data_IF_817125175458
#
_entry.id   IF_817125175458
#
_cell.length_a   1.000
_cell.length_b   1.000
_cell.length_c   1.000
_cell.angle_alpha   90.00
_cell.angle_beta   90.00
_cell.angle_gamma   90.00
#
_symmetry.space_group_name_H-M   'P 1'
#
loop_
_entity.id
_entity.type
_entity.pdbx_description
1 polymer ?
#
# COMPACT_ATOMS: atom_id res chain seq x y z
N UNK A 1 -13.35 -5.97 15.11
CA UNK A 1 -11.72 -6.32 14.46
C UNK A 1 -11.91 -7.37 13.87
N UNK A 2 -12.24 -7.70 12.25
CA UNK A 2 -12.58 -8.79 11.33
C UNK A 2 -11.10 -9.29 10.86
N UNK A 3 -11.25 -10.73 10.76
CA UNK A 3 -10.10 -10.72 9.85
C UNK A 3 -10.38 -11.31 8.85
N UNK A 4 -9.69 -10.50 7.43
CA UNK A 4 -9.94 -10.89 6.32
C UNK A 4 -9.02 -12.55 5.99
N UNK A 5 -7.71 -12.10 6.02
CA UNK A 5 -6.55 -12.94 5.85
C UNK A 5 -6.16 -13.38 6.79
N UNK A 6 -5.37 -15.10 7.21
CA UNK A 6 -4.31 -14.74 8.14
C UNK A 6 -3.07 -13.77 8.26
N UNK A 7 -2.95 -13.13 9.03
CA UNK A 7 -2.46 -11.98 9.74
C UNK A 7 -2.33 -10.63 8.94
N UNK A 8 -3.93 -10.65 8.63
CA UNK A 8 -4.53 -9.33 8.19
C UNK A 8 -5.53 -8.85 8.77
N UNK A 9 -5.72 -8.22 9.05
CA UNK A 9 -6.87 -7.70 10.36
C UNK A 9 -7.77 -6.31 9.85
N UNK A 10 -9.05 -6.05 10.06
CA UNK A 10 -9.53 -4.46 8.91
C UNK A 10 -10.21 -3.93 10.50
N UNK A 11 -10.14 -2.83 10.63
CA UNK A 11 -11.05 -2.45 11.45
C UNK A 11 -12.01 -1.15 10.63
N UNK A 12 -13.01 -1.11 10.29
CA UNK A 12 -13.38 -0.42 9.81
C UNK A 12 -14.05 1.04 10.24
N UNK A 13 -14.04 2.07 9.40
CA UNK A 13 -14.71 3.18 9.69
C UNK A 13 -16.14 3.18 9.87
N UNK A 14 -16.34 4.44 10.28
CA UNK A 14 -18.28 4.85 9.90
C UNK A 14 -18.31 4.88 8.57
N UNK A 15 -19.59 4.49 8.05
CA UNK A 15 -20.11 5.11 6.59
C UNK A 15 -20.04 6.72 7.02
N UNK A 16 -20.34 7.08 6.98
CA UNK A 16 -20.89 8.28 7.35
C UNK A 16 -19.70 8.92 7.93
N UNK A 17 -19.90 10.37 7.61
CA UNK A 17 -18.45 11.16 8.27
C UNK A 17 -18.73 11.55 9.95
N UNK A 18 -17.75 11.01 10.96
CA UNK A 18 -17.80 11.51 12.00
C UNK A 18 -17.59 12.92 11.93
N UNK A 19 -18.22 13.96 13.47
CA UNK A 19 -17.89 14.73 13.66
C UNK A 19 -16.16 14.51 14.37
N UNK A 20 -15.52 15.30 13.90
CA UNK A 20 -13.65 14.69 14.66
C UNK A 20 -13.69 16.23 15.18
N UNK A 21 -14.19 15.96 16.64
CA UNK A 21 -13.11 17.21 17.65
C UNK A 21 -12.39 17.56 17.98
N UNK A 22 -11.82 16.32 17.90
CA UNK A 22 -9.93 16.20 18.65
C UNK A 22 -9.78 15.29 17.72
N UNK A 23 -8.44 15.64 16.82
CA UNK A 23 -7.43 14.48 16.05
C UNK A 23 -6.44 13.51 16.59
N UNK A 24 -6.31 13.69 18.47
CA UNK A 24 -5.60 13.11 18.76
C UNK A 24 -5.58 11.81 19.45
N UNK A 25 -7.40 12.15 19.46
CA UNK A 25 -8.32 10.85 20.02
C UNK A 25 -8.30 9.34 18.92
N UNK A 26 -8.22 9.47 17.58
CA UNK A 26 -6.99 8.94 17.07
C UNK A 26 -5.95 7.77 17.76
N UNK A 27 -5.13 8.41 18.16
CA UNK A 27 -3.47 7.98 18.37
C UNK A 27 -4.11 7.25 19.82
N UNK A 28 -4.62 7.44 20.81
CA UNK A 28 -5.13 7.17 21.90
C UNK A 28 -5.72 5.86 21.85
N UNK A 29 -6.96 5.72 20.62
CA UNK A 29 -7.60 4.36 20.50
C UNK A 29 -7.08 3.01 19.98
N UNK A 30 -5.83 4.01 19.29
CA UNK A 30 -4.94 3.02 18.68
C UNK A 30 -3.86 2.16 18.97
N UNK A 31 -3.66 2.97 20.59
CA UNK A 31 -2.11 2.39 20.89
C UNK A 31 -2.26 1.10 21.71
N UNK A 32 -3.34 0.80 22.38
CA UNK A 32 -3.19 -0.59 22.89
C UNK A 32 -3.39 -1.37 21.91
N UNK A 33 -3.45 -1.22 20.22
CA UNK A 33 -3.18 -2.20 18.90
C UNK A 33 -1.65 -2.71 19.35
N UNK A 34 -0.80 -2.00 19.60
CA UNK A 34 0.76 -1.28 18.76
C UNK A 34 1.46 -3.08 19.74
N UNK A 35 0.94 -3.75 20.40
CA UNK A 35 1.31 -4.28 21.57
C UNK A 35 0.83 -5.87 20.44
N UNK A 36 -0.10 -5.84 19.73
CA UNK A 36 -0.10 -6.50 18.66
C UNK A 36 0.12 -6.95 17.42
N UNK A 37 0.42 -6.15 17.07
CA UNK A 37 0.15 -5.75 16.06
C UNK A 37 2.06 -5.29 14.72
N UNK A 38 2.75 -5.42 14.39
CA UNK A 38 4.19 -5.32 13.62
C UNK A 38 3.53 -3.85 12.95
N UNK A 39 2.34 -4.03 12.31
CA UNK A 39 2.33 -2.76 11.04
C UNK A 39 1.00 -2.58 11.41
N UNK A 40 0.60 -1.38 11.72
CA UNK A 40 -0.89 -1.08 11.32
C UNK A 40 -0.79 0.48 10.57
N UNK A 41 -1.74 -0.36 9.11
CA UNK A 41 -1.86 0.77 8.13
C UNK A 41 -3.00 1.93 8.41
N UNK A 42 -3.22 2.87 8.19
CA UNK A 42 -3.74 3.78 8.41
C UNK A 42 -4.31 4.44 7.34
N UNK A 43 -5.44 4.25 6.69
CA UNK A 43 -6.05 5.19 5.50
C UNK A 43 -6.37 6.41 5.99
N UNK A 44 -6.06 7.06 4.93
CA UNK A 44 -6.19 8.52 5.16
C UNK A 44 -7.82 9.17 4.13
N UNK A 45 -8.15 9.46 4.56
CA UNK A 45 -9.13 11.00 3.80
C UNK A 45 -7.90 11.77 2.65
N UNK A 46 -8.75 11.60 1.49
CA UNK A 46 -7.66 12.77 0.39
C UNK A 46 -8.43 14.03 0.66
N UNK A 47 -9.00 14.31 1.86
CA UNK A 47 -9.75 15.81 2.09
C UNK A 47 -9.03 16.45 3.06
N UNK A 48 -8.70 17.53 2.92
CA UNK A 48 -7.96 18.57 3.88
C UNK A 48 -8.86 18.79 5.33
N UNK A 49 -9.20 17.98 5.89
CA UNK A 49 -10.16 18.00 7.08
C UNK A 49 -9.12 17.25 8.62
N UNK A 50 -10.50 17.07 9.33
CA UNK A 50 -9.85 16.99 10.83
C UNK A 50 -9.68 15.07 10.95
N UNK A 51 -9.82 14.57 9.42
CA UNK A 51 -9.66 12.88 9.42
C UNK A 51 -8.12 13.10 9.01
N UNK A 52 -7.76 13.83 7.77
CA UNK A 52 -6.42 13.60 7.54
C UNK A 52 -5.37 14.16 8.78
N UNK A 53 -5.87 15.05 9.27
CA UNK A 53 -4.94 15.26 10.50
C UNK A 53 -4.63 14.31 11.42
N UNK A 54 -6.45 13.85 11.76
CA UNK A 54 -5.82 12.59 13.21
C UNK A 54 -5.11 11.41 12.37
N UNK A 55 -5.11 10.84 11.40
CA UNK A 55 -4.31 10.39 10.42
C UNK A 55 -2.72 10.05 10.85
N UNK A 56 -2.46 11.32 10.27
CA UNK A 56 -1.34 12.32 10.43
C UNK A 56 -0.94 12.10 11.93
N UNK A 57 -1.59 12.52 12.97
CA UNK A 57 -1.22 12.51 14.02
C UNK A 57 -1.21 11.35 15.24
N UNK A 58 -1.87 10.18 14.68
CA UNK A 58 -1.58 9.02 14.59
C UNK A 58 -0.54 8.00 14.39
N UNK A 59 0.27 8.43 13.11
CA UNK A 59 0.91 7.79 12.44
C UNK A 59 2.73 7.57 12.61
N UNK A 60 3.03 7.15 12.98
CA UNK A 60 4.54 7.32 13.47
C UNK A 60 5.65 7.38 12.13
N UNK A 61 5.32 7.28 10.42
CA UNK A 61 5.26 7.67 9.71
C UNK A 61 4.46 7.49 8.57
N UNK A 62 5.04 8.38 7.42
CA UNK A 62 3.81 8.79 6.31
C UNK A 62 4.28 8.29 5.24
N UNK A 63 3.45 7.76 4.30
CA UNK A 63 3.80 7.41 2.78
C UNK A 63 2.45 7.94 2.26
N UNK A 64 2.96 9.00 1.10
CA UNK A 64 2.32 9.76 0.44
C UNK A 64 1.94 9.65 -1.06
N UNK A 65 1.05 8.87 -1.25
CA UNK A 65 0.20 8.55 -2.86
C UNK A 65 -0.01 9.88 -3.81
N UNK A 66 0.39 9.96 -4.89
CA UNK A 66 0.08 10.88 -6.01
C UNK A 66 -0.09 10.47 -7.15
N UNK A 67 -0.93 11.46 -7.77
CA UNK A 67 -0.75 10.97 -10.01
C UNK A 67 -0.04 11.80 -10.46
N UNK A 68 0.45 11.45 -11.58
CA UNK A 68 1.46 12.26 -12.13
C UNK A 68 0.85 13.13 -13.29
N UNK A 69 0.00 14.29 -11.97
CA UNK A 69 -0.90 15.54 -12.97
C UNK A 69 -0.68 16.68 -12.00
N UNK A 70 -0.57 17.62 -12.23
CA UNK A 70 -0.49 18.84 -11.42
C UNK A 70 -1.60 18.94 -10.25
N UNK A 71 -2.83 18.78 -10.80
CA UNK A 71 -4.22 18.55 -9.36
C UNK A 71 -4.08 17.85 -8.64
N UNK A 72 -3.56 16.78 -8.67
CA UNK A 72 -3.04 15.65 -7.58
C UNK A 72 -2.07 15.90 -6.77
N UNK A 73 -0.93 16.49 -7.01
CA UNK A 73 0.62 16.84 -7.26
C UNK A 73 0.35 17.98 -6.17
N UNK A 74 -0.80 19.29 -6.46
CA UNK A 74 -0.74 20.51 -5.69
C UNK A 74 -1.45 19.94 -4.10
N UNK A 75 -2.33 18.81 -4.34
CA UNK A 75 -3.36 18.38 -3.19
C UNK A 75 -1.94 17.54 -2.17
N UNK A 76 -1.13 16.79 -2.53
CA UNK A 76 -0.33 16.05 -2.15
C UNK A 76 0.70 16.50 -1.24
N UNK A 77 0.85 17.96 -2.44
CA UNK A 77 2.18 19.16 -1.39
C UNK A 77 1.46 19.90 -0.03
N UNK A 78 0.38 19.92 -0.16
CA UNK A 78 -0.59 20.41 1.15
C UNK A 78 -0.27 19.50 2.41
N UNK A 79 -0.70 18.16 1.82
CA UNK A 79 -0.48 17.15 3.04
C UNK A 79 0.88 16.78 3.32
N UNK A 80 1.98 16.40 2.84
CA UNK A 80 3.62 16.82 2.97
C UNK A 80 3.77 18.10 3.66
N UNK A 81 3.31 19.49 3.60
CA UNK A 81 3.46 20.35 4.58
C UNK A 81 2.96 20.30 5.60
N UNK A 82 1.66 19.72 5.68
CA UNK A 82 1.01 19.20 7.00
C UNK A 82 2.02 18.31 8.38
N UNK A 83 2.62 17.43 7.56
CA UNK A 83 3.56 16.23 7.78
C UNK A 83 4.77 16.91 8.08
N UNK A 84 4.72 18.47 7.69
CA UNK A 84 6.15 18.70 8.08
C UNK A 84 6.45 19.30 9.21
N UNK A 85 4.95 20.51 9.00
CA UNK A 85 4.53 21.32 10.46
C UNK A 85 4.67 20.68 11.48
N UNK A 86 4.30 19.34 11.22
CA UNK A 86 3.95 18.46 13.09
C UNK A 86 4.97 17.31 12.69
N UNK A 87 5.85 17.66 12.56
CA UNK A 87 7.58 16.77 12.32
C UNK A 87 7.13 15.11 12.04
N UNK A 88 5.79 14.86 11.67
CA UNK A 88 5.84 13.62 11.33
C UNK A 88 6.61 12.87 9.95
N UNK A 89 7.60 11.73 9.84
CA UNK A 89 8.52 11.84 8.79
C UNK A 89 7.96 11.08 7.99
N UNK A 90 7.90 11.30 6.43
CA UNK A 90 7.40 11.43 5.31
C UNK A 90 8.44 10.47 4.62
N UNK A 91 8.11 8.90 4.36
CA UNK A 91 8.71 7.59 4.70
C UNK A 91 9.38 8.09 2.64
N UNK A 92 8.15 8.65 2.11
CA UNK A 92 8.70 8.99 0.48
C UNK A 92 6.94 8.86 -0.11
N UNK A 93 7.91 9.15 -1.05
CA UNK A 93 6.41 9.33 -2.49
C UNK A 93 6.01 8.25 -3.31
N UNK A 94 4.27 7.70 -3.13
CA UNK A 94 4.43 6.88 -4.18
C UNK A 94 3.62 7.42 -5.07
N UNK A 95 4.43 7.50 -6.70
CA UNK A 95 3.48 7.63 -7.95
C UNK A 95 2.69 6.96 -8.38
N UNK A 96 1.49 7.26 -8.29
CA UNK A 96 0.27 5.95 -8.89
C UNK A 96 -0.26 6.31 -10.45
N UNK A 97 -0.88 5.09 -10.76
CA UNK A 97 -1.97 5.48 -12.39
C UNK A 97 -0.76 6.03 -13.25
N UNK A 98 0.73 5.83 -14.00
CA UNK A 98 2.03 6.27 -14.13
C UNK A 98 1.15 5.30 -15.93
N UNK A 99 1.07 6.02 -16.78
CA UNK A 99 0.76 5.80 -18.27
C UNK A 99 1.60 5.86 -19.31
N UNK A 100 3.12 6.70 -18.58
CA UNK A 100 4.23 6.95 -19.50
C UNK A 100 4.03 7.90 -20.38
N UNK A 101 2.84 8.90 -20.94
CA UNK A 101 2.52 9.79 -21.47
C UNK A 101 3.07 11.09 -21.51
N UNK A 102 3.49 11.47 -22.43
CA UNK A 102 4.24 13.26 -22.59
C UNK A 102 3.43 14.53 -21.78
N UNK A 103 2.41 14.20 -21.37
CA UNK A 103 1.71 15.11 -20.31
C UNK A 103 1.87 14.84 -19.31
N UNK A 104 2.37 13.85 -18.71
CA UNK A 104 2.33 13.00 -17.10
C UNK A 104 4.13 13.68 -16.71
N UNK A 105 3.22 14.38 -15.59
CA UNK A 105 4.72 14.95 -14.78
C UNK A 105 5.52 13.38 -14.89
N UNK A 106 7.07 14.01 -14.83
CA UNK A 106 8.54 13.12 -14.64
C UNK A 106 8.16 12.75 -13.14
N UNK A 107 8.86 11.73 -12.69
CA UNK A 107 9.07 11.83 -11.46
C UNK A 107 10.44 12.73 -10.89
N UNK A 108 11.45 13.09 -11.34
CA UNK A 108 11.83 13.92 -10.80
C UNK A 108 11.44 15.29 -10.98
N UNK A 109 10.60 15.49 -11.53
CA UNK A 109 9.81 17.37 -11.60
C UNK A 109 9.17 17.11 -10.26
N UNK A 110 8.37 15.29 -9.97
CA UNK A 110 7.35 15.65 -8.70
C UNK A 110 8.31 15.54 -7.57
N UNK A 111 9.42 15.05 -7.51
CA UNK A 111 10.62 14.90 -6.45
C UNK A 111 11.00 16.63 -6.20
N UNK A 112 11.29 16.97 -7.10
CA UNK A 112 11.80 18.60 -7.19
C UNK A 112 10.69 19.40 -6.53
N UNK A 113 9.58 19.47 -6.77
CA UNK A 113 8.50 19.96 -6.17
C UNK A 113 8.09 19.67 -4.89
N UNK A 114 8.11 18.35 -4.65
CA UNK A 114 7.61 17.96 -3.03
C UNK A 114 8.51 17.72 -2.68
N UNK A 115 9.97 18.64 -2.35
CA UNK A 115 11.11 17.84 -2.11
C UNK A 115 11.15 16.81 -1.34
N UNK A 116 10.41 15.72 -1.95
CA UNK A 116 10.44 14.17 -0.89
C UNK A 116 10.50 13.24 -1.93
N UNK A 117 11.57 12.52 -1.80
CA UNK A 117 11.90 11.11 -2.72
C UNK A 117 10.81 10.29 -3.45
N UNK A 118 10.25 10.26 -4.38
CA UNK A 118 9.74 9.13 -5.10
C UNK A 118 10.81 7.33 -4.82
N UNK A 119 9.54 6.17 -3.90
CA UNK A 119 10.25 5.14 -3.69
C UNK A 119 8.91 4.79 -4.07
N UNK A 120 8.64 4.32 -5.15
CA UNK A 120 7.29 3.17 -6.05
C UNK A 120 6.66 3.96 -6.91
N UNK A 121 6.53 3.25 -8.12
CA UNK A 121 6.18 3.95 -9.61
C UNK A 121 4.97 2.81 -9.81
N UNK A 122 3.79 3.19 -9.39
CA UNK A 122 2.71 2.11 -9.93
C UNK A 122 2.28 2.54 -11.31
N UNK A 123 2.41 1.45 -12.19
CA UNK A 123 1.77 1.86 -13.42
C UNK A 123 0.36 1.79 -13.65
N UNK A 124 -0.65 2.52 -14.23
CA UNK A 124 -1.97 2.13 -14.65
C UNK A 124 -2.06 1.02 -15.30
N UNK A 125 -3.42 -0.01 -14.52
CA UNK A 125 -3.34 -1.44 -14.50
C UNK A 125 -4.63 -1.71 -14.54
N UNK A 126 -5.68 -2.01 -15.88
CA UNK A 126 -6.92 -2.18 -16.09
C UNK A 126 -6.93 -3.54 -15.13
N UNK A 127 -6.28 -4.38 -14.49
CA UNK A 127 -5.97 -5.72 -13.93
C UNK A 127 -6.62 -4.66 -12.38
N UNK A 128 -6.15 -3.84 -12.03
CA UNK A 128 -6.60 -3.08 -10.53
C UNK A 128 -8.20 -3.42 -10.73
N UNK A 129 -8.97 -2.31 -12.24
CA UNK A 129 -10.18 -1.98 -11.59
C UNK A 129 -11.17 -3.94 -11.97
N UNK A 130 -10.08 -4.54 -12.09
CA UNK A 130 -11.08 -5.66 -12.74
C UNK A 130 -10.54 -6.82 -11.13
N UNK A 131 -9.61 -6.56 -10.90
CA UNK A 131 -9.57 -7.18 -9.63
C UNK A 131 -10.94 -6.20 -8.16
N UNK A 132 -11.11 -5.02 -8.17
CA UNK A 132 -11.94 -4.35 -7.76
C UNK A 132 -13.38 -5.08 -7.87
N UNK A 133 -13.55 -5.21 -9.02
CA UNK A 133 -14.77 -5.74 -9.83
C UNK A 133 -15.16 -7.31 -9.03
N UNK A 134 -14.23 -7.93 -8.60
CA UNK A 134 -14.20 -9.24 -8.14
C UNK A 134 -14.52 -9.06 -6.76
N UNK A 135 -13.84 -7.97 -5.97
CA UNK A 135 -14.01 -7.75 -4.73
C UNK A 135 -12.88 -8.44 -4.01
N UNK A 136 -11.69 -8.54 -4.57
CA UNK A 136 -10.25 -9.25 -4.72
C UNK A 136 -8.91 -8.34 -4.57
N UNK A 137 -8.04 -8.22 -3.99
CA UNK A 137 -6.80 -7.59 -4.29
C UNK A 137 -5.76 -7.95 -5.67
N UNK A 138 -5.20 -6.84 -6.26
CA UNK A 138 -4.53 -6.62 -7.46
C UNK A 138 -3.64 -8.19 -6.88
N UNK A 139 -3.03 -8.35 -5.81
CA UNK A 139 -1.99 -9.60 -5.32
C UNK A 139 -2.99 -11.13 -5.83
N UNK A 140 -3.87 -11.11 -5.21
CA UNK A 140 -4.83 -12.28 -5.36
C UNK A 140 -4.98 -12.16 -7.08
N UNK A 141 -5.41 -11.19 -7.42
CA UNK A 141 -6.52 -11.66 -8.83
C UNK A 141 -5.03 -11.56 -10.18
N UNK A 142 -4.58 -10.94 -9.81
CA UNK A 142 -3.14 -10.16 -11.33
C UNK A 142 -1.89 -10.39 -10.70
N UNK A 143 -1.03 -11.18 -10.16
CA UNK A 143 0.15 -11.35 -9.14
C UNK A 143 1.21 -10.99 -9.56
N UNK A 144 0.97 -11.21 -11.17
CA UNK A 144 2.18 -11.27 -12.15
C UNK A 144 2.55 -9.64 -13.13
N UNK A 145 1.15 -8.90 -12.66
CA UNK A 145 1.33 -7.47 -13.72
C UNK A 145 2.44 -6.66 -13.36
N UNK A 146 2.68 -5.86 -13.65
CA UNK A 146 3.79 -5.13 -13.53
C UNK A 146 3.24 -3.98 -12.14
N UNK A 147 2.07 -3.71 -12.46
CA UNK A 147 1.76 -3.16 -11.21
C UNK A 147 1.42 -3.73 -9.94
N UNK A 148 1.03 -5.20 -9.69
CA UNK A 148 1.72 -6.04 -8.56
C UNK A 148 2.82 -6.52 -8.26
N UNK A 149 3.87 -6.33 -8.85
CA UNK A 149 5.06 -6.28 -8.47
C UNK A 149 5.73 -5.27 -8.09
N UNK A 150 5.23 -4.02 -8.43
CA UNK A 150 5.68 -2.52 -8.05
C UNK A 150 5.15 -2.21 -6.65
N UNK A 151 3.78 -2.74 -6.31
CA UNK A 151 3.18 -3.01 -5.03
C UNK A 151 3.61 -3.95 -4.22
N UNK A 152 3.93 -4.97 -4.89
CA UNK A 152 4.87 -5.67 -3.92
C UNK A 152 6.44 -5.30 -3.56
N UNK A 153 7.31 -4.46 -4.17
CA UNK A 153 8.27 -4.30 -4.07
C UNK A 153 8.01 -2.59 -3.01
N UNK A 154 7.01 -1.68 -3.18
CA UNK A 154 6.77 -1.10 -1.92
C UNK A 154 6.23 -1.93 -0.49
N UNK A 155 5.64 -2.97 -0.39
CA UNK A 155 5.53 -3.43 0.50
C UNK A 155 6.70 -4.20 1.31
N UNK A 156 7.80 -4.81 0.09
CA UNK A 156 9.26 -4.93 0.60
C UNK A 156 9.47 -3.88 1.20
N UNK A 157 9.96 -2.59 0.84
CA UNK A 157 10.64 -1.59 1.32
C UNK A 157 9.62 -1.18 3.07
N UNK A 158 8.59 -1.11 2.99
CA UNK A 158 7.67 -1.24 4.10
C UNK A 158 8.12 -2.44 5.18
N UNK A 159 8.61 -3.55 5.03
CA UNK A 159 9.11 -4.36 5.78
C UNK A 159 10.83 -4.42 6.06
N UNK A 160 11.11 -3.68 5.77
CA UNK A 160 13.08 -3.47 5.44
C UNK A 160 13.27 -4.77 4.68
N UNK A 161 12.58 -5.16 3.65
CA UNK A 161 13.30 -6.46 3.01
C UNK A 161 13.41 -5.63 1.26
N UNK A 162 14.01 -7.31 0.76
CA UNK A 162 13.83 -6.90 -0.63
C UNK A 162 13.27 -7.90 -1.36
N UNK A 163 12.38 -7.28 -1.94
CA UNK A 163 11.54 -8.03 -3.38
C UNK A 163 12.23 -8.65 -4.14
N UNK A 164 12.01 -10.08 -4.72
CA UNK A 164 12.39 -10.68 -5.32
C UNK A 164 11.99 -10.16 -6.81
N UNK A 165 12.38 -9.48 -8.05
CA UNK A 165 11.48 -9.51 -9.09
C UNK A 165 11.00 -10.22 -10.10
N UNK A 166 9.77 -11.07 -10.52
CA UNK A 166 10.10 -11.94 -11.27
C UNK A 166 10.43 -12.07 -12.70
N UNK A 167 10.57 -10.14 -13.16
CA UNK A 167 10.83 -10.06 -14.01
C UNK A 167 12.33 -10.09 -14.54
N UNK A 168 13.15 -10.26 -13.77
CA UNK A 168 14.36 -10.18 -13.98
C UNK A 168 15.25 -11.14 -14.27
N UNK A 169 14.93 -12.43 -13.76
CA UNK A 169 14.77 -13.84 -14.30
C UNK A 169 14.84 -13.73 -15.79
N UNK A 170 13.67 -13.35 -16.10
CA UNK A 170 12.94 -13.33 -17.33
C UNK A 170 14.02 -12.97 -18.51
N UNK A 171 14.84 -11.63 -18.11
CA UNK A 171 15.44 -10.75 -18.85
C UNK A 171 16.76 -11.77 -18.82
N UNK A 172 17.41 -12.25 -17.67
CA UNK A 172 18.76 -13.38 -18.18
C UNK A 172 18.68 -14.33 -18.98
N UNK A 173 17.48 -14.82 -18.74
CA UNK A 173 17.09 -15.87 -19.60
C UNK A 173 16.77 -16.01 -21.12
N UNK A 174 16.14 -14.82 -21.07
CA UNK A 174 15.60 -14.51 -22.66
C UNK A 174 17.06 -13.98 -23.51
N UNK A 175 18.07 -13.32 -22.88
CA UNK A 175 19.49 -13.51 -23.63
C UNK A 175 19.93 -14.75 -23.63
N UNK A 176 19.49 -16.01 -23.43
CA UNK A 176 20.17 -16.95 -23.16
C UNK A 176 19.15 -17.94 -23.87
N UNK A 177 17.96 -17.51 -24.34
CA UNK A 177 17.36 -18.54 -25.12
C UNK A 177 17.02 -18.00 -26.49
N UNK A 178 17.63 -17.20 -26.69
CA UNK A 178 17.64 -16.57 -28.99
C UNK A 178 18.03 -18.07 -29.77
N UNK A 179 18.78 -18.67 -29.36
CA UNK A 179 18.83 -19.94 -29.68
C UNK A 179 18.08 -21.53 -29.85
N UNK A 180 17.65 -21.96 -29.52
CA UNK A 180 16.86 -22.75 -29.49
C UNK A 180 15.30 -23.04 -29.74
N UNK A 181 15.35 -23.25 -30.51
CA UNK A 181 13.16 -23.35 -30.72
C UNK A 181 13.27 -24.73 -30.65
N UNK A 182 11.98 -25.21 -29.90
CA UNK A 182 12.01 -26.58 -29.35
C UNK A 182 11.41 -27.86 -29.90
N UNK A 183 11.39 -28.88 -29.84
CA UNK A 183 9.86 -29.66 -29.35
C UNK A 183 10.20 -30.45 -27.69
N UNK A 184 8.86 -30.38 -26.93
CA UNK A 184 8.24 -31.80 -26.77
C UNK A 184 8.37 -31.78 -25.16
N UNK A 185 7.23 -31.67 -24.61
CA UNK A 185 6.43 -32.16 -23.79
C UNK A 185 6.99 -33.01 -22.15
N UNK A 186 6.29 -33.03 -21.24
CA UNK A 186 6.00 -33.63 -20.23
C UNK A 186 5.83 -33.13 -18.50
N UNK A 187 4.33 -32.77 -17.75
CA UNK A 187 4.07 -33.44 -16.69
C UNK A 187 4.25 -33.34 -15.45
N UNK A 188 4.12 -32.38 -14.91
CA UNK A 188 3.59 -32.83 -13.06
C UNK A 188 4.48 -32.89 -11.78
N UNK A 189 4.43 -32.48 -10.70
CA UNK A 189 3.50 -32.57 -9.67
C UNK A 189 3.99 -31.52 -8.25
N UNK A 190 3.09 -30.82 -7.60
CA UNK A 190 2.73 -30.42 -6.14
C UNK A 190 2.35 -31.63 -5.44
N UNK A 191 3.01 -31.55 -4.20
CA UNK A 191 2.44 -30.77 -2.91
C UNK A 191 3.27 -30.79 -2.04
N UNK A 192 2.71 -29.57 -0.97
CA UNK A 192 2.22 -29.22 0.46
C UNK A 192 3.67 -29.60 1.62
N UNK A 193 3.65 -28.76 3.15
CA UNK A 193 3.01 -28.74 3.72
C UNK A 193 3.92 -27.89 4.50
N UNK A 194 3.19 -26.09 5.26
CA UNK A 194 3.47 -26.02 7.09
C UNK A 194 2.50 -24.93 7.27
N UNK A 195 1.50 -25.21 7.93
CA UNK A 195 1.25 -25.05 9.20
C UNK A 195 1.02 -23.61 9.69
N UNK A 196 -0.25 -22.84 9.56
CA UNK A 196 -0.58 -22.00 10.16
C UNK A 196 -1.13 -22.07 11.55
N UNK A 197 -0.68 -21.24 12.53
CA UNK A 197 -1.28 -21.07 14.00
C UNK A 197 -2.07 -19.96 13.62
N UNK A 198 -3.38 -20.08 14.52
CA UNK A 198 -4.81 -19.06 14.47
C UNK A 198 -4.00 -17.97 15.56
N UNK A 199 -3.96 -17.07 15.18
CA UNK A 199 -3.98 -15.86 16.20
C UNK A 199 -5.30 -15.55 16.87
N UNK A 200 -5.56 -16.00 18.02
CA UNK A 200 -6.75 -14.88 18.56
C UNK A 200 -6.68 -14.08 19.87
N UNK A 201 -7.57 -13.13 19.16
CA UNK A 201 -7.64 -11.67 19.48
C UNK A 201 -7.88 -11.52 21.25
N UNK A 202 -7.46 -11.24 22.14
CA UNK A 202 -7.85 -11.13 23.03
C UNK A 202 -9.24 -10.09 23.30
N UNK A 203 -10.00 -10.62 24.41
CA UNK A 203 -11.23 -10.74 24.70
C UNK A 203 -11.35 -9.24 24.97
N UNK A 204 -10.42 -8.92 25.09
CA UNK A 204 -10.75 -7.04 25.81
C UNK A 204 -10.60 -6.02 24.50
N UNK A 205 -10.09 -6.68 23.28
CA UNK A 205 -10.16 -5.56 22.62
C UNK A 205 -11.93 -6.06 21.43
N UNK A 206 -12.16 -6.87 21.34
CA UNK A 206 -13.59 -7.22 21.10
C UNK A 206 -14.49 -6.27 21.98
N UNK A 207 -14.50 -6.33 22.97
CA UNK A 207 -15.42 -5.67 23.59
C UNK A 207 -15.55 -4.05 23.59
N UNK A 208 -14.40 -4.00 22.98
CA UNK A 208 -14.24 -1.85 22.85
C UNK A 208 -14.63 -1.69 21.62
N UNK A 209 -15.39 -2.56 21.11
CA UNK A 209 -15.44 -2.35 19.20
C UNK A 209 -17.06 -2.29 19.09
N UNK A 210 -17.54 -3.71 19.64
CA UNK A 210 -18.71 -3.76 19.88
C UNK A 210 -19.67 -3.65 20.49
N UNK A 211 -19.17 -2.04 21.04
CA UNK A 211 -20.13 -1.21 21.61
C UNK A 211 -20.70 -0.17 20.95
N UNK A 212 -20.68 -0.11 19.47
CA UNK A 212 -21.87 0.39 18.57
C UNK A 212 -22.81 0.44 18.73
#
# INVERSE_FOLDING_TARGET
IYEYHPNLHIIPAALTPLLIRNPYKLKQKIAPLRKYYDIILLDSSPSLNNEILSTIAASDELYVVTSPDYPTLSTTLRAVSIAKKKNIPIRGLIVNKVRGKKFELTVPEIEDTAEVPVIGVIPDDLKMLEALAFTRSLYEHAPRTNAAIELNKIAGSLLGQSYQDPRFFKRLFSSFKKDQRNPAQQKTKDPSNSSSSSFVLPEEIKKQYDQR
#
